data_IF_450783747959
#
_entry.id   IF_450783747959
#
_cell.length_a   1.000
_cell.length_b   1.000
_cell.length_c   1.000
_cell.angle_alpha   90.00
_cell.angle_beta   90.00
_cell.angle_gamma   90.00
#
_symmetry.space_group_name_H-M   'P 1'
#
loop_
_entity.id
_entity.type
_entity.pdbx_description
1 polymer ?
#
# COMPACT_ATOMS: atom_id res chain seq x y z
N UNK A 1 -0.78 -1.15 25.55
CA UNK A 1 -1.73 -1.16 24.31
C UNK A 1 -1.70 -2.31 23.88
N UNK A 2 -2.79 -3.16 24.02
CA UNK A 2 -2.50 -4.75 23.11
C UNK A 2 -3.14 -4.20 21.75
N UNK A 3 -2.43 -4.35 20.91
CA UNK A 3 -2.87 -4.33 19.61
C UNK A 3 -3.64 -5.46 18.59
N UNK A 4 -3.70 -6.59 19.29
CA UNK A 4 -4.42 -7.07 18.75
C UNK A 4 -5.58 -6.68 19.42
N UNK A 5 -6.16 -6.68 20.34
CA UNK A 5 -7.54 -5.94 21.19
C UNK A 5 -7.80 -4.34 19.76
N UNK A 6 -6.96 -4.07 19.64
CA UNK A 6 -7.15 -2.75 19.20
C UNK A 6 -7.42 -3.09 17.12
N UNK A 7 -6.85 -4.32 16.79
CA UNK A 7 -7.53 -4.57 15.41
C UNK A 7 -8.48 -5.29 15.30
N UNK A 8 -8.90 -5.91 16.30
CA UNK A 8 -10.18 -7.05 16.42
C UNK A 8 -11.20 -6.25 15.58
N UNK A 9 -11.11 -4.79 15.69
CA UNK A 9 -12.68 -4.56 14.74
C UNK A 9 -12.16 -3.99 13.24
N UNK A 10 -10.87 -3.98 13.18
CA UNK A 10 -10.67 -3.97 11.75
C UNK A 10 -10.54 -4.92 10.68
N UNK A 11 -11.76 -4.51 9.39
CA UNK A 11 -11.48 -5.52 8.39
C UNK A 11 -10.02 -6.07 7.80
N UNK A 12 -9.30 -5.86 7.94
CA UNK A 12 -7.90 -6.16 7.01
C UNK A 12 -7.80 -7.91 6.69
N UNK A 13 -7.29 -8.41 5.76
CA UNK A 13 -7.28 -9.19 5.05
C UNK A 13 -5.89 -9.07 4.99
N UNK A 14 -4.67 -10.51 5.25
CA UNK A 14 -3.67 -10.91 5.29
C UNK A 14 -3.60 -12.31 4.29
N UNK A 15 -2.85 -11.93 3.28
CA UNK A 15 -2.42 -12.32 2.19
C UNK A 15 -1.27 -12.71 1.65
N UNK A 16 -0.78 -13.86 1.14
CA UNK A 16 0.84 -13.81 0.14
C UNK A 16 0.32 -13.16 -1.09
N UNK A 17 1.16 -12.32 -1.18
CA UNK A 17 0.98 -11.60 -2.46
C UNK A 17 2.19 -11.36 -3.28
N UNK A 18 2.82 -11.68 -4.60
CA UNK A 18 3.44 -11.99 -5.33
C UNK A 18 4.01 -10.23 -5.30
N UNK A 19 5.67 -10.60 -5.59
CA UNK A 19 6.34 -9.71 -5.15
C UNK A 19 6.06 -8.40 -6.55
N UNK A 20 5.80 -8.14 -7.66
CA UNK A 20 5.31 -7.10 -8.47
C UNK A 20 3.88 -7.23 -8.58
N UNK A 21 2.98 -7.63 -7.41
CA UNK A 21 2.01 -6.55 -7.37
C UNK A 21 1.90 -5.76 -6.26
N UNK A 22 2.89 -5.90 -5.81
CA UNK A 22 3.30 -4.72 -4.09
C UNK A 22 3.78 -3.31 -4.80
N UNK A 23 3.95 -2.93 -6.17
CA UNK A 23 4.72 -1.93 -7.10
C UNK A 23 4.40 -0.56 -6.01
N UNK A 24 2.84 -0.14 -5.23
CA UNK A 24 2.39 0.76 -4.93
C UNK A 24 3.45 1.29 -3.65
N UNK A 25 3.40 0.06 -3.08
CA UNK A 25 4.45 -0.01 -1.67
C UNK A 25 5.89 0.27 -2.10
N UNK A 26 6.24 -0.12 -2.89
CA UNK A 26 7.36 -0.08 -3.70
C UNK A 26 7.91 1.18 -4.00
N UNK A 27 7.20 1.57 -4.89
CA UNK A 27 7.27 3.13 -4.91
C UNK A 27 7.15 4.60 -4.04
N UNK A 28 6.13 3.90 -3.05
CA UNK A 28 6.16 4.96 -1.62
C UNK A 28 7.57 4.53 -0.59
N UNK A 29 8.13 3.48 -0.61
CA UNK A 29 9.08 3.49 0.56
C UNK A 29 10.52 3.97 -0.45
N UNK A 30 10.42 3.63 -1.65
CA UNK A 30 11.59 4.38 -2.53
C UNK A 30 11.28 6.52 -2.54
N UNK A 31 10.26 6.50 -2.84
CA UNK A 31 9.99 7.88 -2.17
C UNK A 31 10.06 8.41 -0.74
N UNK A 32 9.93 7.62 0.50
CA UNK A 32 9.94 8.08 1.35
C UNK A 32 11.81 7.96 2.09
N UNK A 33 12.59 6.88 1.42
CA UNK A 33 13.82 7.11 1.58
C UNK A 33 14.80 8.23 1.19
N UNK A 34 13.97 9.13 0.15
CA UNK A 34 14.91 10.06 -0.35
C UNK A 34 13.91 11.45 -0.13
N UNK A 35 12.93 11.40 1.11
CA UNK A 35 12.43 12.35 1.46
C UNK A 35 12.51 12.52 2.67
N UNK A 36 13.40 13.92 3.44
CA UNK A 36 13.52 14.88 4.20
C UNK A 36 12.60 15.21 4.91
N UNK A 37 11.98 14.47 6.04
CA UNK A 37 10.90 14.37 6.97
C UNK A 37 9.88 13.97 6.61
N UNK A 38 8.96 14.11 6.75
CA UNK A 38 7.42 13.72 6.45
C UNK A 38 6.43 14.19 5.67
N UNK A 39 5.64 13.36 5.16
CA UNK A 39 4.71 13.95 4.06
C UNK A 39 3.14 13.03 4.51
N UNK A 40 2.07 13.37 4.46
CA UNK A 40 1.02 12.98 4.85
C UNK A 40 0.62 13.56 3.28
N UNK A 41 -0.68 12.84 3.01
CA UNK A 41 -1.35 12.40 1.86
C UNK A 41 -2.99 12.22 2.26
N UNK A 42 -3.65 13.14 1.79
CA UNK A 42 -5.28 13.06 1.93
C UNK A 42 -5.17 12.13 0.66
N UNK A 43 -4.84 12.30 -0.18
CA UNK A 43 -5.30 11.53 -1.74
C UNK A 43 -4.33 10.58 -2.21
N UNK A 44 -4.07 9.35 -2.65
CA UNK A 44 -3.02 8.75 -3.60
C UNK A 44 -2.09 9.89 -4.10
N UNK A 45 -0.84 10.13 -4.02
CA UNK A 45 -0.14 10.75 -4.76
C UNK A 45 0.14 10.13 -6.46
N UNK A 46 0.10 11.07 -7.26
CA UNK A 46 0.24 10.64 -8.65
C UNK A 46 1.12 9.22 -9.28
N UNK A 47 2.08 9.72 -8.36
CA UNK A 47 3.10 8.75 -8.86
C UNK A 47 2.79 6.82 -8.79
N UNK A 48 1.94 6.91 -8.20
CA UNK A 48 0.76 5.64 -7.20
C UNK A 48 -0.56 5.26 -7.87
N UNK A 49 -0.84 6.74 -8.95
CA UNK A 49 -2.57 6.61 -8.94
C UNK A 49 -2.71 5.46 -10.13
N UNK A 50 -2.22 5.38 -11.01
CA UNK A 50 -2.09 4.17 -12.34
C UNK A 50 -1.89 2.41 -11.42
N UNK A 51 -0.55 2.17 -10.75
CA UNK A 51 -0.17 0.91 -9.93
C UNK A 51 -2.06 0.85 -8.83
N UNK A 52 -2.37 1.66 -8.51
CA UNK A 52 -3.11 1.45 -7.73
C UNK A 52 -4.61 1.39 -7.74
N UNK A 53 -4.86 1.83 -9.36
CA UNK A 53 -5.72 1.15 -10.16
C UNK A 53 -5.71 -0.33 -10.68
N UNK A 54 -4.46 -0.58 -10.91
CA UNK A 54 -4.18 -1.96 -11.55
C UNK A 54 -4.48 -2.47 -10.77
N UNK A 55 -4.48 -2.72 -9.11
CA UNK A 55 -4.25 -3.30 -8.15
C UNK A 55 -5.96 -3.68 -7.88
N UNK A 56 -6.61 -2.31 -7.66
CA UNK A 56 -7.88 -2.15 -7.82
C UNK A 56 -8.73 -2.86 -8.39
N UNK A 57 -8.67 -3.23 -10.05
CA UNK A 57 -9.14 -3.52 -11.02
C UNK A 57 -8.84 -5.52 -10.66
N UNK A 58 -8.11 -5.48 -9.68
CA UNK A 58 -7.96 -7.03 -9.88
C UNK A 58 -7.05 -8.05 -10.34
N UNK A 59 -6.20 -7.78 -11.90
CA UNK A 59 -5.81 -8.16 -12.47
C UNK A 59 -4.93 -9.41 -12.29
N UNK A 60 -4.91 -10.15 -13.22
CA UNK A 60 -4.36 -11.96 -12.80
C UNK A 60 -3.39 -11.47 -12.25
N UNK A 61 -2.18 -10.57 -12.13
CA UNK A 61 -0.86 -10.48 -12.64
C UNK A 61 -0.58 -10.06 -10.96
N UNK A 62 -1.81 -9.32 -10.33
CA UNK A 62 -1.56 -9.04 -9.08
C UNK A 62 -2.75 -9.53 -7.40
N UNK A 63 -2.57 -11.37 -8.14
CA UNK A 63 -3.16 -12.23 -6.48
C UNK A 63 -2.09 -12.65 -6.30
#
# INVERSE_FOLDING_TARGET
>A
LNCINLTRTFRFKISHIYKEAHTCAHNLASFGAQLLGYTWWDNPPSFIAQELLRDRLGLPSYR
#
